data_IF_227502944634
#
_entry.id   IF_227502944634
#
_cell.length_a   1.000
_cell.length_b   1.000
_cell.length_c   1.000
_cell.angle_alpha   90.00
_cell.angle_beta   90.00
_cell.angle_gamma   90.00
#
_symmetry.space_group_name_H-M   'P 1'
#
loop_
_entity.id
_entity.type
_entity.pdbx_description
1 polymer ?
#
# COMPACT_ATOMS: atom_id res chain seq x y z
N UNK A 1 -59.71 47.52 28.89
CA UNK A 1 -59.27 48.98 27.92
C UNK A 1 -57.55 48.45 27.97
N UNK A 2 -57.68 48.56 26.50
CA UNK A 2 -56.21 48.50 25.76
C UNK A 2 -55.63 50.27 25.86
N UNK A 3 -54.14 50.67 26.23
CA UNK A 3 -53.58 50.21 25.05
C UNK A 3 -51.80 50.10 24.88
N UNK A 4 -51.33 50.00 24.30
CA UNK A 4 -50.13 49.89 23.63
C UNK A 4 -48.77 49.63 24.64
N UNK A 5 -47.48 48.87 23.78
CA UNK A 5 -47.71 48.30 22.29
C UNK A 5 -45.97 47.57 22.54
N UNK A 6 -46.43 46.32 21.71
CA UNK A 6 -45.47 45.98 20.76
C UNK A 6 -44.19 45.96 21.09
N UNK A 7 -43.07 44.74 20.85
CA UNK A 7 -43.26 43.93 19.38
C UNK A 7 -42.03 42.57 19.81
N UNK A 8 -42.65 41.55 19.64
CA UNK A 8 -41.90 39.90 19.49
C UNK A 8 -41.06 40.27 17.87
N UNK A 9 -40.29 40.30 18.35
CA UNK A 9 -38.80 39.44 17.19
C UNK A 9 -37.82 38.40 17.06
N UNK A 10 -38.27 37.64 16.78
CA UNK A 10 -36.73 36.63 16.19
C UNK A 10 -35.54 37.44 15.83
N UNK A 11 -34.21 37.57 16.32
CA UNK A 11 -33.24 37.72 15.58
C UNK A 11 -32.10 36.05 15.65
N UNK A 12 -32.14 35.08 14.56
CA UNK A 12 -31.51 35.45 13.42
C UNK A 12 -29.87 36.40 13.32
N UNK A 13 -28.89 35.51 13.47
CA UNK A 13 -27.27 36.03 13.42
C UNK A 13 -26.95 35.34 12.28
N UNK A 14 -25.84 35.66 11.53
CA UNK A 14 -25.96 35.61 9.67
C UNK A 14 -25.61 34.59 8.66
N UNK A 15 -26.79 34.98 7.93
CA UNK A 15 -25.96 33.97 6.42
C UNK A 15 -24.88 35.32 5.82
N UNK A 16 -24.37 35.06 5.26
CA UNK A 16 -23.00 36.19 4.92
C UNK A 16 -23.78 35.49 3.18
N UNK A 17 -24.49 36.16 2.76
CA UNK A 17 -24.62 36.64 1.13
C UNK A 17 -23.42 35.95 0.31
N UNK A 18 -23.91 35.44 -1.36
CA UNK A 18 -23.46 35.65 -2.22
C UNK A 18 -24.68 35.65 -2.97
N UNK A 19 -25.28 37.15 -4.22
CA UNK A 19 -26.19 36.89 -4.73
C UNK A 19 -25.35 36.66 -6.52
N UNK A 20 -26.19 36.96 -7.51
CA UNK A 20 -25.99 36.09 -8.08
C UNK A 20 -25.24 36.67 -9.58
N UNK A 21 -24.50 35.96 -10.33
CA UNK A 21 -24.17 36.71 -11.29
C UNK A 21 -24.50 35.34 -12.39
N UNK A 22 -24.66 35.38 -13.58
CA UNK A 22 -25.07 34.70 -14.87
C UNK A 22 -24.03 34.38 -15.48
N UNK A 23 -24.87 33.46 -16.45
CA UNK A 23 -23.87 32.68 -17.31
C UNK A 23 -22.68 31.56 -17.33
N UNK A 24 -23.07 30.23 -17.14
CA UNK A 24 -22.93 29.34 -18.62
C UNK A 24 -22.98 28.04 -17.95
N UNK A 25 -24.30 27.78 -18.06
CA UNK A 25 -24.63 25.96 -18.09
C UNK A 25 -23.87 25.44 -18.78
N UNK A 26 -22.45 24.85 -18.03
CA UNK A 26 -21.54 23.75 -18.71
C UNK A 26 -21.43 22.76 -19.25
N UNK A 27 -22.24 22.76 -20.02
CA UNK A 27 -22.30 21.15 -20.97
C UNK A 27 -21.40 20.57 -20.43
N UNK A 28 -21.57 19.58 -19.52
CA UNK A 28 -21.01 18.69 -19.50
C UNK A 28 -20.41 17.37 -20.77
N UNK A 29 -19.26 17.76 -21.20
CA UNK A 29 -18.67 16.99 -22.08
C UNK A 29 -18.52 15.65 -21.46
N UNK A 30 -19.42 14.89 -21.27
CA UNK A 30 -19.72 13.65 -21.01
C UNK A 30 -19.18 13.62 -22.61
N UNK A 31 -18.09 12.08 -22.71
CA UNK A 31 -17.54 11.59 -23.57
C UNK A 31 -16.15 11.60 -24.64
N UNK A 32 -15.88 13.04 -24.17
CA UNK A 32 -14.06 12.56 -25.00
C UNK A 32 -13.48 12.02 -23.67
N UNK A 33 -13.19 10.58 -24.30
CA UNK A 33 -12.13 9.84 -23.89
C UNK A 33 -11.27 10.09 -24.79
N UNK A 34 -10.11 10.70 -24.69
CA UNK A 34 -9.04 10.91 -25.60
C UNK A 34 -8.47 9.68 -25.37
N UNK A 35 -7.97 8.95 -26.95
CA UNK A 35 -7.85 8.23 -27.18
C UNK A 35 -5.74 7.63 -26.84
N UNK A 36 -5.58 6.87 -26.29
CA UNK A 36 -4.33 6.52 -25.96
C UNK A 36 -3.50 7.45 -27.02
N UNK A 37 -3.43 6.98 -27.64
CA UNK A 37 -2.32 7.32 -28.50
C UNK A 37 -2.03 8.63 -28.88
N UNK A 38 -3.29 9.74 -28.74
CA UNK A 38 -3.63 10.93 -29.13
C UNK A 38 -2.99 11.77 -27.56
N UNK A 39 -2.55 11.35 -26.90
CA UNK A 39 -2.00 12.06 -25.59
C UNK A 39 -0.90 12.56 -25.77
N UNK A 40 -1.13 13.96 -25.06
CA UNK A 40 0.33 15.03 -25.66
C UNK A 40 1.27 15.49 -24.69
N UNK A 41 1.06 14.43 -23.34
CA UNK A 41 2.15 14.13 -22.06
C UNK A 41 2.81 12.85 -22.17
N UNK A 42 3.23 12.44 -22.98
CA UNK A 42 4.28 11.44 -23.39
C UNK A 42 5.70 11.21 -22.35
N UNK A 43 5.88 10.10 -21.64
CA UNK A 43 7.07 10.67 -20.70
C UNK A 43 7.46 11.77 -20.43
N UNK A 44 6.34 12.49 -19.53
CA UNK A 44 6.94 13.84 -18.95
C UNK A 44 7.02 13.39 -17.40
N UNK A 45 8.17 14.08 -17.09
CA UNK A 45 8.69 13.30 -16.03
C UNK A 45 7.91 14.18 -14.87
N UNK A 46 7.17 13.64 -14.02
CA UNK A 46 6.65 14.52 -12.58
C UNK A 46 6.98 14.76 -11.62
N UNK A 47 8.29 14.24 -11.12
CA UNK A 47 8.80 14.16 -9.91
C UNK A 47 10.08 13.46 -9.81
N UNK A 48 11.13 13.92 -9.05
CA UNK A 48 12.49 13.33 -8.49
C UNK A 48 12.98 12.89 -7.69
N UNK A 49 13.23 11.88 -6.90
CA UNK A 49 13.20 11.63 -5.77
C UNK A 49 15.40 12.02 -5.83
N UNK A 50 15.49 12.50 -4.57
CA UNK A 50 16.79 11.92 -4.58
C UNK A 50 17.85 12.61 -5.38
N UNK A 51 17.75 14.00 -6.18
CA UNK A 51 18.49 14.24 -7.52
C UNK A 51 19.39 14.68 -7.43
N UNK A 52 20.32 15.21 -5.72
CA UNK A 52 21.73 15.33 -5.77
C UNK A 52 22.46 14.29 -5.95
N UNK A 53 21.54 13.25 -5.56
CA UNK A 53 22.61 11.65 -5.33
C UNK A 53 22.94 11.08 -7.01
N UNK A 54 22.71 12.13 -8.24
CA UNK A 54 22.54 11.43 -9.59
C UNK A 54 23.45 11.87 -10.21
N UNK A 55 24.24 13.32 -9.25
CA UNK A 55 25.49 14.06 -10.15
C UNK A 55 26.57 13.41 -11.21
N UNK A 56 26.65 11.92 -10.83
CA UNK A 56 27.80 11.21 -11.28
C UNK A 56 27.46 10.16 -12.08
N UNK A 57 26.31 9.82 -12.86
CA UNK A 57 25.89 9.44 -13.99
C UNK A 57 26.24 10.47 -15.41
N UNK A 58 26.80 9.82 -16.36
CA UNK A 58 26.74 10.89 -17.51
C UNK A 58 25.53 10.84 -18.05
N UNK A 59 25.07 12.16 -18.39
CA UNK A 59 23.76 12.13 -19.02
C UNK A 59 23.65 11.77 -20.71
N UNK A 60 23.30 10.67 -20.78
CA UNK A 60 23.17 10.92 -21.74
C UNK A 60 21.96 11.40 -23.04
N UNK A 61 22.70 12.14 -23.62
CA UNK A 61 21.75 13.05 -24.09
C UNK A 61 20.44 12.61 -24.74
N UNK A 62 19.23 13.14 -24.42
CA UNK A 62 17.75 12.84 -24.98
C UNK A 62 17.86 13.20 -26.50
N UNK A 63 18.73 12.33 -27.31
CA UNK A 63 18.50 12.45 -28.58
C UNK A 63 17.52 12.65 -29.14
N UNK A 64 16.70 13.44 -29.31
CA UNK A 64 15.83 13.60 -30.42
C UNK A 64 16.27 13.46 -32.01
N UNK A 65 15.85 12.34 -32.36
CA UNK A 65 16.33 11.98 -33.82
C UNK A 65 15.62 10.70 -34.54
N UNK A 66 15.10 11.01 -35.49
CA UNK A 66 13.93 10.05 -36.46
C UNK A 66 14.22 8.43 -36.62
N UNK A 67 13.05 8.42 -37.42
CA UNK A 67 12.86 7.26 -37.52
C UNK A 67 13.60 5.94 -37.81
N UNK A 68 15.07 6.44 -38.47
CA UNK A 68 15.61 5.67 -39.64
C UNK A 68 17.14 5.80 -39.04
N UNK A 69 17.39 4.68 -38.70
CA UNK A 69 18.95 4.13 -38.36
C UNK A 69 19.52 3.40 -36.93
N UNK A 70 20.15 2.15 -37.49
CA UNK A 70 21.38 1.50 -36.80
C UNK A 70 20.62 0.53 -35.49
N UNK A 71 20.80 -0.60 -35.84
CA UNK A 71 20.88 -1.59 -34.68
C UNK A 71 22.03 -1.22 -33.77
N UNK A 72 21.45 -0.97 -32.62
CA UNK A 72 22.07 -0.44 -31.30
C UNK A 72 21.76 -1.97 -31.27
N UNK A 73 23.85 -2.53 -30.88
CA UNK A 73 24.48 -3.50 -30.33
C UNK A 73 24.00 -3.20 -28.81
N UNK A 74 23.31 -3.80 -27.95
CA UNK A 74 22.90 -3.95 -26.71
C UNK A 74 23.94 -3.91 -25.82
N UNK A 75 24.85 -2.87 -25.24
CA UNK A 75 25.58 -3.09 -24.56
C UNK A 75 25.86 -4.29 -23.55
N UNK A 76 26.71 -5.23 -23.20
CA UNK A 76 26.60 -5.70 -22.56
C UNK A 76 26.55 -5.42 -21.32
N UNK A 77 25.45 -5.47 -20.25
CA UNK A 77 25.10 -5.41 -18.84
C UNK A 77 25.16 -5.90 -17.59
N UNK A 78 25.09 -5.22 -16.77
CA UNK A 78 25.52 -6.48 -15.38
C UNK A 78 24.72 -7.04 -14.91
N UNK A 79 24.34 -7.98 -15.33
CA UNK A 79 22.73 -8.64 -14.82
C UNK A 79 22.45 -8.77 -13.04
N UNK A 80 21.93 -8.13 -12.97
CA UNK A 80 21.12 -8.51 -11.48
C UNK A 80 20.92 -9.67 -10.65
N UNK A 81 21.20 -9.57 -9.29
CA UNK A 81 20.90 -11.22 -9.55
C UNK A 81 19.28 -10.98 -8.19
N UNK A 82 18.59 -12.36 -8.19
CA UNK A 82 17.37 -12.26 -7.59
C UNK A 82 17.73 -13.49 -6.59
N UNK A 83 17.30 -13.35 -5.64
CA UNK A 83 17.11 -14.02 -4.10
C UNK A 83 16.01 -14.27 -3.50
N UNK A 84 15.23 -15.28 -3.59
CA UNK A 84 14.17 -15.68 -3.19
C UNK A 84 14.29 -16.09 -1.75
N UNK A 85 13.73 -15.76 -0.62
CA UNK A 85 14.06 -15.77 0.56
C UNK A 85 13.12 -16.47 1.22
N UNK A 86 11.33 -16.63 1.02
CA UNK A 86 10.53 -16.88 1.32
C UNK A 86 9.52 -17.02 -0.21
N UNK A 87 8.78 -18.52 -0.34
CA UNK A 87 8.12 -18.62 -1.46
C UNK A 87 6.99 -18.25 -0.73
N UNK A 88 5.69 -17.94 -0.63
CA UNK A 88 3.86 -18.17 0.03
C UNK A 88 3.36 -17.17 -1.15
N UNK A 89 1.94 -18.25 -1.09
CA UNK A 89 1.69 -19.15 -0.37
C UNK A 89 2.66 -20.54 -0.33
N UNK A 90 2.44 -21.38 0.42
CA UNK A 90 3.28 -22.67 0.34
C UNK A 90 2.39 -23.81 -0.60
N UNK A 91 3.34 -24.61 -1.78
CA UNK A 91 2.24 -25.68 -2.40
C UNK A 91 1.36 -26.17 -1.67
N UNK A 92 -0.05 -26.21 -1.94
CA UNK A 92 -0.82 -26.94 -1.29
C UNK A 92 -1.79 -25.87 -0.20
N UNK A 93 -1.62 -24.82 -0.07
CA UNK A 93 -2.23 -23.84 0.40
C UNK A 93 -3.14 -23.79 0.09
N UNK A 94 -4.70 -24.25 1.36
CA UNK A 94 -5.71 -24.42 0.79
C UNK A 94 -6.44 -23.17 1.04
N UNK A 95 -6.75 -22.23 -0.17
CA UNK A 95 -7.78 -20.97 0.33
C UNK A 95 -9.09 -21.31 -0.10
N UNK A 96 -9.80 -20.02 0.19
CA UNK A 96 -11.57 -20.23 -0.28
C UNK A 96 -12.32 -20.83 0.54
N UNK A 97 -11.98 -21.45 2.05
CA UNK A 97 -12.55 -21.98 3.14
C UNK A 97 -12.06 -21.19 4.65
N UNK A 98 -12.25 -20.64 5.17
CA UNK A 98 -11.77 -20.41 6.54
C UNK A 98 -12.40 -20.82 7.71
N UNK A 99 -11.83 -21.48 8.40
CA UNK A 99 -12.37 -22.02 9.81
C UNK A 99 -12.35 -20.80 11.05
N UNK A 100 -13.61 -20.27 12.02
CA UNK A 100 -13.81 -19.63 12.92
C UNK A 100 -12.05 -19.88 13.72
N UNK A 101 -11.66 -20.86 13.94
CA UNK A 101 -10.69 -21.09 14.63
C UNK A 101 -9.60 -20.65 14.56
N UNK A 102 -9.28 -20.68 13.22
CA UNK A 102 -7.92 -20.33 12.26
C UNK A 102 -7.62 -19.00 12.18
N UNK A 103 -9.05 -17.99 11.93
CA UNK A 103 -8.98 -16.76 12.31
C UNK A 103 -8.51 -15.65 13.64
N UNK A 104 -9.51 -16.99 14.82
CA UNK A 104 -9.07 -16.21 15.84
C UNK A 104 -8.01 -16.77 16.45
N UNK A 105 -7.06 -17.82 16.09
CA UNK A 105 -5.39 -17.89 16.20
C UNK A 105 -5.06 -17.05 15.82
N UNK A 106 -5.34 -16.86 14.25
CA UNK A 106 -4.47 -15.66 13.71
C UNK A 106 -4.15 -14.22 14.33
N UNK A 107 -5.34 -13.95 15.19
CA UNK A 107 -5.84 -12.61 15.32
C UNK A 107 -4.83 -12.96 17.13
N UNK A 108 -4.98 -13.99 18.05
CA UNK A 108 -5.06 -14.14 18.90
C UNK A 108 -2.83 -14.14 19.04
N UNK A 109 -2.36 -14.65 18.15
CA UNK A 109 -0.87 -15.11 18.04
C UNK A 109 -0.23 -13.49 17.69
N UNK A 110 -1.33 -12.54 16.86
CA UNK A 110 -0.76 -11.35 16.48
C UNK A 110 -0.41 -10.59 17.81
N UNK A 111 -1.36 -10.73 18.40
CA UNK A 111 -1.72 -10.02 20.23
C UNK A 111 -0.63 -10.70 20.77
N UNK A 112 -0.01 -11.94 20.95
CA UNK A 112 0.64 -12.63 21.75
C UNK A 112 2.12 -12.61 21.60
N UNK A 113 2.35 -12.73 20.01
CA UNK A 113 3.81 -12.33 19.57
C UNK A 113 4.55 -10.91 19.28
N UNK A 114 2.93 -9.87 19.83
CA UNK A 114 3.07 -8.71 20.14
C UNK A 114 3.90 -8.48 21.82
N UNK A 115 2.92 -8.91 22.47
CA UNK A 115 3.13 -8.75 23.99
C UNK A 115 4.48 -9.28 24.61
N UNK A 116 4.81 -10.52 23.45
CA UNK A 116 5.98 -11.43 24.50
C UNK A 116 7.44 -10.56 23.22
N UNK A 117 7.49 -10.05 22.19
CA UNK A 117 8.38 -8.65 22.11
C UNK A 117 8.52 -7.68 23.10
N UNK A 118 7.19 -7.02 23.01
CA UNK A 118 7.32 -6.22 24.31
C UNK A 118 8.18 -6.25 25.64
N UNK A 119 7.70 -7.63 26.00
CA UNK A 119 8.34 -8.44 27.79
C UNK A 119 10.10 -7.89 27.26
N UNK A 120 10.36 -8.89 26.08
CA UNK A 120 11.68 -9.11 25.69
C UNK A 120 12.04 -7.99 25.69
N UNK A 121 11.68 -7.15 25.36
CA UNK A 121 12.29 -5.59 25.14
C UNK A 121 13.20 -5.12 26.76
N UNK A 122 12.62 -5.51 28.01
CA UNK A 122 12.80 -5.20 29.43
C UNK A 122 12.41 -3.93 29.45
N UNK A 123 11.69 -3.05 28.59
CA UNK A 123 11.21 -1.67 29.10
C UNK A 123 10.31 -1.42 29.63
N UNK A 124 9.31 -1.93 29.73
CA UNK A 124 7.62 -1.46 30.14
C UNK A 124 7.41 -2.57 31.05
N UNK A 125 7.98 -3.56 31.47
CA UNK A 125 7.21 -4.77 32.47
C UNK A 125 6.38 -5.85 31.65
N UNK A 126 5.95 -6.46 32.46
CA UNK A 126 5.00 -7.45 32.13
C UNK A 126 3.46 -7.62 31.73
N UNK A 127 2.92 -7.26 30.59
CA UNK A 127 1.44 -6.90 29.97
C UNK A 127 0.72 -7.43 31.58
N UNK A 128 -0.08 -6.48 31.73
CA UNK A 128 -1.00 -6.84 32.63
C UNK A 128 -2.33 -6.65 31.18
N UNK A 129 -3.69 -7.00 32.53
CA UNK A 129 -5.27 -7.28 32.06
C UNK A 129 -5.28 -5.82 31.66
N UNK A 130 -5.77 -5.08 30.73
CA UNK A 130 -6.37 -3.98 31.49
C UNK A 130 -7.69 -3.62 31.87
N UNK A 131 -8.64 -4.70 31.30
CA UNK A 131 -10.13 -4.95 31.70
C UNK A 131 -10.18 -4.91 33.33
N UNK A 132 -9.09 -5.43 34.08
CA UNK A 132 -9.29 -4.83 35.54
C UNK A 132 -9.42 -3.85 36.18
N UNK A 133 -9.65 -3.40 37.19
CA UNK A 133 -10.32 -1.75 37.92
C UNK A 133 -9.01 -2.14 38.78
N UNK A 134 -8.16 -0.83 38.46
CA UNK A 134 -7.13 -0.48 38.86
C UNK A 134 -6.81 1.28 38.94
N UNK A 135 -6.33 1.48 40.31
CA UNK A 135 -5.87 3.40 40.12
C UNK A 135 -4.53 3.12 39.83
N UNK A 136 -3.78 1.69 39.83
CA UNK A 136 -2.04 1.95 39.66
C UNK A 136 -1.71 1.78 38.08
N UNK A 137 -0.61 2.85 37.27
CA UNK A 137 -0.27 2.81 36.01
C UNK A 137 0.23 1.38 36.02
N UNK A 138 0.10 0.62 34.60
CA UNK A 138 -0.11 -0.25 34.20
C UNK A 138 0.24 -0.63 32.88
N UNK A 139 1.29 -1.63 32.24
CA UNK A 139 1.77 -1.65 30.94
C UNK A 139 0.56 -2.92 30.41
N UNK A 140 0.41 -2.67 29.36
CA UNK A 140 -0.95 -3.68 28.51
C UNK A 140 -0.87 -3.84 26.75
N UNK A 141 -1.08 -4.49 26.56
CA UNK A 141 -0.90 -4.88 25.12
C UNK A 141 -2.09 -5.39 24.15
N UNK A 142 -2.57 -4.67 23.56
CA UNK A 142 -3.68 -5.16 22.57
C UNK A 142 -4.10 -4.81 21.39
N UNK A 143 -5.22 -4.94 20.56
CA UNK A 143 -5.12 -5.09 19.35
C UNK A 143 -6.63 -3.96 19.32
N UNK A 144 -6.38 -3.06 18.18
CA UNK A 144 -7.55 -1.68 18.57
C UNK A 144 -8.59 -2.10 17.73
N UNK A 145 -9.88 -1.86 18.35
CA UNK A 145 -10.88 -2.77 17.44
C UNK A 145 -11.63 -1.21 17.27
N UNK A 146 -12.48 -1.21 16.07
CA UNK A 146 -13.98 -0.19 16.23
C UNK A 146 -15.33 -0.88 17.04
N UNK A 147 -16.05 0.08 18.10
CA UNK A 147 -17.03 -0.71 18.66
C UNK A 147 -18.51 -0.48 17.94
N UNK A 148 -18.03 0.22 16.46
CA UNK A 148 -19.26 0.16 15.34
C UNK A 148 -19.19 -0.08 14.12
N UNK A 149 -20.16 -0.51 12.98
CA UNK A 149 -19.91 -0.40 11.65
C UNK A 149 -18.90 0.67 10.87
N UNK A 150 -18.85 1.77 11.32
CA UNK A 150 -18.11 3.24 10.90
C UNK A 150 -17.11 3.01 10.89
N UNK A 151 -15.94 4.46 10.46
CA UNK A 151 -15.03 4.56 10.72
C UNK A 151 -14.47 4.75 12.42
N UNK A 152 -13.45 4.77 12.80
CA UNK A 152 -12.82 4.59 14.12
C UNK A 152 -12.97 5.93 14.17
N UNK A 153 -13.39 6.57 15.54
CA UNK A 153 -13.60 8.32 15.87
C UNK A 153 -12.73 8.08 17.44
N UNK A 154 -12.29 8.62 18.24
CA UNK A 154 -11.82 9.07 19.39
C UNK A 154 -13.22 7.99 20.70
N UNK A 155 -14.30 8.17 20.50
CA UNK A 155 -15.01 7.30 21.34
C UNK A 155 -15.83 6.10 20.91
N UNK A 156 -15.22 5.68 20.45
CA UNK A 156 -15.24 4.09 20.00
C UNK A 156 -13.90 3.17 19.39
N UNK A 157 -13.17 3.44 19.88
CA UNK A 157 -11.94 3.28 20.48
C UNK A 157 -12.24 1.71 21.56
N UNK A 158 -11.98 0.79 21.18
CA UNK A 158 -12.10 -0.52 21.86
C UNK A 158 -10.30 -1.09 21.99
N UNK A 159 -9.49 -1.35 22.90
CA UNK A 159 -8.71 -2.52 23.03
C UNK A 159 -9.24 -3.66 23.24
N UNK A 160 -8.51 -4.69 22.55
CA UNK A 160 -8.80 -6.00 22.90
C UNK A 160 -7.42 -6.35 23.16
N UNK A 161 -7.56 -7.35 24.37
CA UNK A 161 -6.13 -8.19 25.28
C UNK A 161 -6.24 -9.43 24.41
N UNK A 162 -5.49 -10.15 24.67
CA UNK A 162 -4.99 -11.56 24.48
C UNK A 162 -5.75 -12.15 25.50
N UNK A 163 -5.76 -13.63 24.78
CA UNK A 163 -6.48 -14.68 25.69
C UNK A 163 -5.86 -14.80 27.01
N UNK A 164 -4.38 -15.11 26.87
CA UNK A 164 -3.21 -15.36 27.69
C UNK A 164 -3.15 -13.94 29.12
N UNK A 165 -3.73 -13.29 28.81
CA UNK A 165 -3.43 -11.62 29.41
C UNK A 165 -4.79 -11.37 29.99
N UNK A 166 -5.97 -10.98 29.07
CA UNK A 166 -7.13 -10.35 29.39
C UNK A 166 -8.50 -11.97 29.10
N UNK A 167 -8.03 -12.91 28.60
CA UNK A 167 -9.30 -13.92 28.30
C UNK A 167 -10.08 -13.41 26.93
N UNK A 168 -9.11 -12.63 26.16
CA UNK A 168 -9.95 -11.76 25.12
C UNK A 168 -11.17 -10.83 25.04
N UNK A 169 -10.90 -10.71 26.56
CA UNK A 169 -11.92 -9.20 26.82
C UNK A 169 -11.31 -8.12 26.00
N UNK A 170 -12.18 -6.87 26.46
CA UNK A 170 -12.63 -5.53 25.20
C UNK A 170 -12.55 -4.66 26.25
N UNK A 171 -11.97 -3.40 26.41
CA UNK A 171 -11.84 -2.15 27.32
C UNK A 171 -11.84 -1.09 26.40
N UNK A 172 -12.79 0.16 26.63
CA UNK A 172 -12.53 1.37 26.21
C UNK A 172 -11.28 1.75 26.38
N UNK A 173 -10.49 2.04 25.28
CA UNK A 173 -9.30 2.97 25.24
C UNK A 173 -9.97 4.70 25.37
N UNK A 174 -9.23 5.42 25.94
CA UNK A 174 -9.48 7.02 26.45
C UNK A 174 -8.34 7.52 26.12
N UNK A 175 -7.65 8.25 25.20
CA UNK A 175 -6.24 8.85 24.69
C UNK A 175 -7.00 10.26 25.21
N UNK A 176 -7.24 10.66 26.01
CA UNK A 176 -7.32 12.26 26.11
C UNK A 176 -6.24 13.00 26.50
N UNK A 177 -5.26 12.22 27.11
CA UNK A 177 -3.48 12.69 27.86
C UNK A 177 -2.64 12.46 27.01
N UNK A 178 -3.31 11.72 25.40
CA UNK A 178 -2.02 11.51 24.50
C UNK A 178 -2.78 12.82 23.76
N UNK A 179 -1.30 13.73 22.76
CA UNK A 179 -1.56 15.21 22.29
C UNK A 179 -1.48 14.08 20.92
N UNK A 180 -0.42 13.44 20.48
CA UNK A 180 -0.49 12.56 19.15
C UNK A 180 -0.61 11.40 19.07
N UNK A 181 -1.55 10.91 18.47
CA UNK A 181 -1.63 9.23 17.94
C UNK A 181 -1.94 8.99 16.61
N UNK A 182 -1.18 8.04 16.13
CA UNK A 182 -1.97 7.62 14.62
C UNK A 182 -2.73 6.07 15.18
N UNK A 183 -3.64 5.86 14.76
CA UNK A 183 -4.54 4.40 15.03
C UNK A 183 -5.40 4.18 13.86
N UNK A 184 -5.37 2.73 14.00
CA UNK A 184 -6.52 2.53 12.79
C UNK A 184 -6.53 0.82 13.20
N UNK A 185 -8.11 0.49 13.03
CA UNK A 185 -8.61 -0.79 13.48
C UNK A 185 -7.73 -2.02 12.94
N UNK A 186 -7.57 -3.02 13.76
CA UNK A 186 -6.54 -3.77 13.83
C UNK A 186 -4.97 -3.93 13.72
N UNK A 187 -4.58 -2.71 14.26
CA UNK A 187 -3.20 -2.28 14.88
C UNK A 187 -3.18 -2.68 15.95
N UNK A 188 -2.31 -3.34 16.48
CA UNK A 188 -1.49 -4.24 17.54
C UNK A 188 -0.62 -3.09 18.18
N UNK A 189 -0.97 -2.84 19.68
CA UNK A 189 -0.16 -1.39 20.27
C UNK A 189 0.25 -2.17 21.73
N UNK A 190 1.11 -1.54 22.69
CA UNK A 190 1.79 -0.93 23.35
C UNK A 190 0.67 0.05 24.01
N UNK A 191 0.11 0.25 25.32
CA UNK A 191 -0.21 1.19 26.19
C UNK A 191 -0.18 1.42 28.01
N UNK A 192 0.31 1.96 28.28
CA UNK A 192 0.44 2.40 29.55
C UNK A 192 -0.18 3.57 29.69
N UNK A 193 -1.23 3.10 31.29
CA UNK A 193 -2.26 4.04 31.76
C UNK A 193 -2.59 3.37 32.96
N UNK A 194 -3.93 3.48 33.02
CA UNK A 194 -4.50 2.99 33.98
C UNK A 194 -6.18 2.64 34.49
N UNK A 195 -6.98 1.96 34.82
CA UNK A 195 -8.48 1.78 34.61
C UNK A 195 -8.85 1.95 35.50
N UNK A 196 -9.66 3.12 36.41
CA UNK A 196 -10.32 3.27 37.42
C UNK A 196 -11.46 2.49 37.75
N UNK A 197 -12.08 2.10 36.47
CA UNK A 197 -13.48 1.36 36.90
C UNK A 197 -13.87 0.29 36.23
N UNK A 198 -12.72 -0.11 35.81
CA UNK A 198 -13.02 -1.66 34.91
C UNK A 198 -13.67 -1.45 33.34
N UNK A 199 -13.78 -0.22 33.23
CA UNK A 199 -14.97 -0.43 31.53
C UNK A 199 -14.25 0.11 31.03
N UNK A 200 -12.85 1.39 31.21
CA UNK A 200 -12.59 2.25 30.53
C UNK A 200 -10.77 2.35 30.96
N UNK A 201 -9.90 2.01 30.04
CA UNK A 201 -8.45 1.76 30.35
C UNK A 201 -8.16 3.94 29.94
N UNK A 202 -7.89 4.84 30.80
CA UNK A 202 -7.35 5.96 30.64
C UNK A 202 -5.68 5.92 29.96
N UNK A 203 -5.37 5.89 28.93
CA UNK A 203 -3.89 5.63 28.54
C UNK A 203 -2.90 6.90 28.95
N UNK A 204 -2.04 7.03 29.33
CA UNK A 204 -1.72 8.16 29.33
C UNK A 204 -0.07 7.87 28.02
N UNK A 205 0.12 6.90 27.51
CA UNK A 205 1.05 6.60 27.21
C UNK A 205 0.38 5.66 25.23
N UNK A 206 1.18 5.72 24.37
CA UNK A 206 0.89 4.92 23.45
C UNK A 206 2.37 4.18 22.68
N UNK A 207 2.32 3.11 22.65
CA UNK A 207 3.65 2.16 21.94
C UNK A 207 3.14 2.07 20.62
N UNK A 208 3.37 2.82 19.52
CA UNK A 208 2.66 1.86 17.90
C UNK A 208 3.88 1.62 17.39
N UNK A 209 4.89 1.49 17.80
CA UNK A 209 6.31 1.11 17.56
C UNK A 209 6.56 -0.73 18.20
N UNK A 210 5.91 -2.01 17.09
CA UNK A 210 5.93 -3.19 18.11
C UNK A 210 7.68 -3.39 17.71
N UNK A 211 8.51 -3.81 18.92
CA UNK A 211 9.93 -4.22 18.72
C UNK A 211 10.11 -5.62 18.22
N UNK A 212 11.28 -5.16 16.83
CA UNK A 212 11.71 -6.18 16.34
C UNK A 212 12.49 -6.98 16.18
N UNK A 213 12.05 -8.43 16.76
CA UNK A 213 12.81 -9.33 16.82
C UNK A 213 14.31 -8.97 16.22
N UNK A 214 15.48 -9.05 16.55
CA UNK A 214 16.52 -8.78 16.28
C UNK A 214 16.70 -10.75 16.14
N UNK A 215 16.53 -11.31 14.92
CA UNK A 215 16.91 -12.70 14.40
C UNK A 215 18.05 -12.38 13.56
N UNK A 216 19.08 -13.10 13.86
CA UNK A 216 20.34 -12.62 13.46
C UNK A 216 20.59 -13.49 11.61
N UNK A 217 19.40 -14.09 11.42
CA UNK A 217 19.23 -14.47 9.94
C UNK A 217 18.39 -13.45 9.18
N UNK A 218 17.72 -11.94 9.74
CA UNK A 218 17.22 -11.13 8.77
C UNK A 218 18.23 -10.61 7.88
N UNK A 219 18.27 -10.72 6.47
CA UNK A 219 19.26 -9.83 5.17
C UNK A 219 18.96 -8.66 5.60
N UNK A 220 20.27 -8.03 5.54
CA UNK A 220 20.87 -6.60 5.75
C UNK A 220 19.15 -5.42 4.91
N UNK A 221 18.40 -5.82 3.63
CA UNK A 221 17.79 -5.44 3.32
C UNK A 221 16.50 -4.41 4.27
N UNK A 222 16.66 -5.37 5.36
CA UNK A 222 15.41 -4.92 6.98
C UNK A 222 16.02 -4.25 7.68
N UNK A 223 17.21 -4.14 8.09
CA UNK A 223 17.85 -2.99 8.52
C UNK A 223 17.37 -1.59 7.97
N UNK A 224 16.93 -1.02 9.40
CA UNK A 224 16.55 0.27 9.16
C UNK A 224 17.70 1.49 8.30
N UNK A 225 17.30 2.03 7.29
CA UNK A 225 18.01 2.90 6.42
C UNK A 225 18.49 4.15 6.94
N UNK A 226 18.48 4.00 8.52
CA UNK A 226 18.68 5.08 9.49
C UNK A 226 20.28 5.12 9.04
N UNK A 227 21.25 6.08 8.61
CA UNK A 227 22.06 6.66 8.60
C UNK A 227 22.67 6.94 9.66
N UNK A 228 23.65 6.19 10.42
CA UNK A 228 24.14 6.19 11.48
C UNK A 228 25.50 5.60 11.22
N UNK A 229 26.35 7.02 10.78
CA UNK A 229 28.10 7.28 11.03
C UNK A 229 28.92 6.04 10.53
N UNK A 230 29.43 6.60 9.65
CA UNK A 230 31.11 6.19 9.73
C UNK A 230 31.73 5.00 9.39
N UNK A 231 31.76 4.16 8.72
CA UNK A 231 32.47 3.12 7.85
C UNK A 231 32.11 2.92 6.93
N UNK A 232 32.43 3.75 6.05
CA UNK A 232 32.53 3.88 4.62
C UNK A 232 33.78 2.63 4.29
N UNK A 233 33.88 1.72 4.61
CA UNK A 233 35.17 0.30 4.08
C UNK A 233 34.52 0.74 2.53
N UNK A 234 36.04 1.52 2.04
CA UNK A 234 36.20 2.14 0.71
C UNK A 234 36.43 1.25 -0.35
N UNK A 235 35.65 0.06 -0.39
CA UNK A 235 35.80 -0.70 -1.84
C UNK A 235 34.21 -1.08 -1.91
N UNK A 236 33.15 -0.63 -1.50
CA UNK A 236 31.94 -1.39 -2.67
C UNK A 236 32.15 -0.10 -3.69
N UNK A 237 32.70 -0.78 -5.07
CA UNK A 237 31.98 -0.16 -6.06
C UNK A 237 30.34 -0.08 -5.60
N UNK A 238 29.70 1.05 -6.00
CA UNK A 238 28.67 1.43 -5.65
C UNK A 238 28.15 0.78 -7.20
N UNK A 239 27.20 -0.04 -6.92
CA UNK A 239 26.57 -0.79 -8.10
C UNK A 239 25.30 -0.71 -8.20
N UNK A 240 25.14 0.81 -8.68
CA UNK A 240 23.55 1.01 -9.58
C UNK A 240 22.82 -0.12 -10.03
N UNK A 241 21.55 -0.33 -9.10
CA UNK A 241 20.25 -1.07 -9.95
C UNK A 241 20.07 0.19 -10.58
N UNK A 242 19.54 -0.42 -12.14
CA UNK A 242 18.59 0.37 -12.95
C UNK A 242 17.29 -0.50 -13.06
N UNK A 243 16.35 0.10 -12.90
CA UNK A 243 14.62 -0.81 -12.88
C UNK A 243 14.01 0.29 -13.18
N UNK A 244 12.61 -0.39 -14.02
CA UNK A 244 11.58 0.02 -14.04
C UNK A 244 10.50 -0.32 -13.37
N UNK A 245 9.58 0.07 -12.92
CA UNK A 245 8.46 -0.25 -11.78
C UNK A 245 7.29 0.06 -12.59
N UNK A 246 5.96 -0.18 -12.83
CA UNK A 246 4.78 -0.02 -13.00
C UNK A 246 3.83 -0.54 -12.88
N UNK A 247 2.87 -0.44 -12.64
CA UNK A 247 1.25 -1.11 -11.66
C UNK A 247 0.62 -0.85 -13.15
N UNK A 248 -0.34 -2.24 -12.99
CA UNK A 248 -2.01 -1.48 -14.35
C UNK A 248 -2.70 -0.85 -13.88
N UNK A 249 -3.76 -0.79 -14.11
CA UNK A 249 -4.19 -1.47 -15.69
C UNK A 249 -3.64 -1.26 -16.68
N UNK A 250 -2.84 -1.99 -17.47
CA UNK A 250 -2.11 -2.03 -18.70
C UNK A 250 -3.17 -2.00 -19.90
N UNK A 251 -4.39 -1.64 -20.11
CA UNK A 251 -4.98 -0.95 -20.95
C UNK A 251 -6.24 0.28 -20.68
N UNK A 252 -6.42 0.62 -21.70
CA UNK A 252 -7.35 1.90 -21.27
C UNK A 252 -8.81 1.19 -21.28
N UNK A 253 -9.65 2.29 -20.43
CA UNK A 253 -11.47 2.02 -20.71
C UNK A 253 -12.20 1.45 -21.30
N UNK A 254 -12.14 1.86 -22.81
CA UNK A 254 -12.80 1.86 -23.98
C UNK A 254 -12.06 0.94 -24.86
N UNK A 255 -11.15 -0.02 -24.96
CA UNK A 255 -10.90 -1.21 -25.53
C UNK A 255 -9.79 -2.31 -24.46
N UNK A 256 -9.62 -3.57 -25.64
CA UNK A 256 -8.70 -4.47 -24.69
C UNK A 256 -7.19 -4.13 -25.76
N UNK A 257 -6.83 -3.16 -26.50
CA UNK A 257 -5.71 -3.40 -27.87
C UNK A 257 -4.64 -3.18 -26.58
N UNK A 258 -4.41 -3.23 -25.00
CA UNK A 258 -3.01 -2.78 -24.33
C UNK A 258 -1.94 -1.69 -24.96
N UNK A 259 -2.76 -0.68 -25.30
CA UNK A 259 -1.12 0.11 -25.55
C UNK A 259 -0.92 0.96 -25.20
N UNK A 260 -1.14 0.80 -23.74
CA UNK A 260 0.27 1.57 -22.44
C UNK A 260 1.24 0.58 -22.66
N UNK A 261 0.99 -0.68 -22.38
CA UNK A 261 2.13 -1.87 -22.07
C UNK A 261 2.69 -1.77 -22.98
N UNK A 262 2.16 -1.92 -24.67
CA UNK A 262 3.25 -1.44 -25.66
C UNK A 262 4.12 -0.63 -25.90
N UNK A 263 3.18 0.78 -25.15
CA UNK A 263 4.56 1.56 -25.10
C UNK A 263 5.31 1.72 -23.88
N UNK A 264 4.91 0.97 -22.90
CA UNK A 264 6.05 0.82 -21.65
C UNK A 264 7.02 0.19 -21.95
N UNK A 265 6.64 -1.52 -23.00
CA UNK A 265 7.88 -2.53 -23.09
C UNK A 265 8.61 -1.22 -24.10
N UNK A 266 7.91 -0.58 -25.16
CA UNK A 266 8.61 0.20 -26.00
C UNK A 266 9.89 1.70 -25.45
N UNK A 267 9.44 1.71 -24.16
CA UNK A 267 9.61 2.93 -23.10
C UNK A 267 11.29 2.04 -22.71
N UNK A 268 10.38 0.66 -21.77
CA UNK A 268 11.72 -0.09 -21.62
C UNK A 268 12.93 -0.67 -22.13
N UNK A 269 12.51 -1.01 -23.66
CA UNK A 269 13.11 -1.24 -24.43
C UNK A 269 15.04 -0.15 -24.71
N UNK A 270 14.46 1.37 -24.41
CA UNK A 270 14.99 2.53 -25.07
C UNK A 270 15.92 1.99 -23.91
N UNK A 271 15.11 2.51 -22.74
CA UNK A 271 16.05 2.65 -21.18
C UNK A 271 16.65 1.54 -20.53
N UNK A 272 16.52 0.09 -21.31
CA UNK A 272 17.45 -0.55 -21.24
C UNK A 272 17.42 -0.95 -19.42
N UNK A 273 16.79 -1.23 -18.94
CA UNK A 273 16.78 -1.31 -16.97
C UNK A 273 17.11 -3.05 -17.15
N UNK A 274 17.98 -2.97 -16.24
CA UNK A 274 18.54 -4.27 -15.47
C UNK A 274 17.16 -5.24 -14.67
N UNK A 275 15.76 -4.24 -14.52
CA UNK A 275 14.91 -4.84 -13.53
C UNK A 275 13.95 -3.76 -14.13
N UNK A 276 12.43 -4.87 -14.65
CA UNK A 276 11.44 -4.58 -14.44
C UNK A 276 10.21 -5.43 -13.87
N UNK A 277 9.65 -4.63 -13.47
CA UNK A 277 8.32 -5.01 -12.55
C UNK A 277 7.66 -4.38 -12.85
N UNK A 278 6.09 -5.32 -13.18
CA UNK A 278 4.96 -5.24 -13.67
C UNK A 278 4.31 -5.88 -12.34
N UNK A 279 2.98 -4.94 -12.02
CA UNK A 279 2.45 -5.08 -10.92
C UNK A 279 0.85 -5.07 -11.26
N UNK A 280 0.14 -6.04 -11.46
CA UNK A 280 -1.11 -5.91 -11.81
C UNK A 280 -2.23 -4.89 -11.12
N UNK A 281 -3.35 -4.88 -12.16
CA UNK A 281 -4.17 -6.29 -12.73
C UNK A 281 -3.49 -6.05 -14.21
N UNK A 282 -2.81 -7.69 -15.15
CA UNK A 282 -2.50 -7.00 -15.88
C UNK A 282 -3.97 -7.58 -16.64
N UNK A 283 -4.84 -7.84 -16.18
CA UNK A 283 -6.41 -8.24 -16.66
C UNK A 283 -7.55 -7.70 -15.89
N UNK A 284 -7.69 -6.38 -15.99
CA UNK A 284 -8.67 -5.84 -14.80
C UNK A 284 -10.20 -6.36 -14.52
N UNK A 285 -9.85 -7.06 -13.61
CA UNK A 285 -12.10 -7.69 -13.59
C UNK A 285 -12.84 -6.18 -13.32
N UNK A 286 -12.53 -5.13 -12.93
CA UNK A 286 -13.30 -3.88 -13.13
C UNK A 286 -13.44 -3.06 -14.79
N UNK A 287 -13.01 -3.73 -15.45
CA UNK A 287 -12.66 -2.95 -16.97
C UNK A 287 -13.72 -3.93 -17.64
N UNK A 288 -14.66 -2.59 -18.03
CA UNK A 288 -15.84 -2.64 -18.71
C UNK A 288 -16.15 -3.58 -19.29
N UNK A 289 -15.35 -4.12 -20.40
CA UNK A 289 -15.61 -5.43 -20.80
C UNK A 289 -15.43 -6.28 -20.30
N UNK A 290 -14.35 -7.23 -19.63
CA UNK A 290 -14.46 -7.85 -18.84
C UNK A 290 -15.45 -8.25 -17.50
N UNK A 291 -15.93 -7.15 -17.53
CA UNK A 291 -17.11 -7.27 -15.95
C UNK A 291 -18.08 -7.86 -17.03
N UNK A 292 -18.72 -7.11 -18.22
CA UNK A 292 -19.85 -7.01 -18.68
C UNK A 292 -19.78 -8.30 -19.36
N UNK A 293 -18.59 -9.13 -19.89
CA UNK A 293 -18.30 -10.59 -19.95
C UNK A 293 -18.66 -10.05 -21.79
N UNK A 294 -18.40 -9.20 -22.41
CA UNK A 294 -18.53 -9.12 -23.66
C UNK A 294 -17.68 -9.74 -24.79
N UNK A 295 -16.28 -9.72 -24.09
CA UNK A 295 -15.30 -10.64 -24.66
C UNK A 295 -15.20 -11.75 -25.34
N UNK A 296 -15.10 -12.37 -26.46
CA UNK A 296 -14.66 -13.92 -27.03
C UNK A 296 -13.77 -14.63 -26.37
N UNK A 297 -12.66 -14.02 -25.93
CA UNK A 297 -11.70 -14.86 -25.19
C UNK A 297 -11.71 -15.23 -23.40
N UNK A 298 -11.14 -16.24 -23.46
CA UNK A 298 -10.99 -16.33 -21.49
C UNK A 298 -9.71 -15.51 -21.59
N UNK A 299 -10.40 -14.99 -20.24
CA UNK A 299 -9.56 -14.49 -19.09
C UNK A 299 -7.77 -14.89 -19.11
N UNK A 300 -7.17 -15.78 -19.46
CA UNK A 300 -6.16 -16.60 -19.34
C UNK A 300 -5.71 -16.77 -21.44
N UNK A 301 -6.80 -16.29 -22.04
CA UNK A 301 -6.00 -16.33 -23.45
C UNK A 301 -5.09 -14.95 -23.79
N UNK A 302 -6.26 -14.11 -22.78
CA UNK A 302 -5.88 -12.34 -23.52
C UNK A 302 -4.78 -12.21 -22.76
N UNK A 303 -4.51 -12.35 -21.10
CA UNK A 303 -3.25 -12.58 -20.57
C UNK A 303 -2.24 -13.40 -20.98
N UNK A 304 -2.03 -14.29 -21.73
CA UNK A 304 -1.32 -14.96 -22.52
C UNK A 304 -0.60 -14.51 -23.94
N UNK A 305 -1.73 -14.09 -24.08
CA UNK A 305 -1.33 -13.19 -25.77
C UNK A 305 -1.17 -11.63 -25.48
N UNK A 306 -1.99 -10.80 -24.59
CA UNK A 306 -1.61 -9.74 -24.18
C UNK A 306 -0.90 -9.37 -23.81
N UNK A 307 -0.51 -10.45 -22.43
CA UNK A 307 1.15 -9.88 -21.46
C UNK A 307 2.11 -11.24 -21.82
N UNK A 308 1.82 -12.17 -21.72
CA UNK A 308 2.97 -13.01 -21.70
C UNK A 308 3.94 -13.00 -22.75
N UNK A 309 3.18 -12.82 -24.69
CA UNK A 309 3.91 -13.23 -25.27
C UNK A 309 4.66 -11.91 -25.41
N UNK A 310 3.91 -10.67 -25.48
CA UNK A 310 4.62 -9.23 -25.31
C UNK A 310 6.19 -9.58 -24.43
N UNK A 311 5.90 -9.97 -23.54
CA UNK A 311 6.58 -9.88 -22.23
C UNK A 311 7.93 -10.63 -22.86
N UNK A 312 7.73 -11.80 -23.79
CA UNK A 312 8.66 -12.90 -24.11
C UNK A 312 9.40 -12.00 -25.35
N UNK A 313 8.53 -11.48 -26.49
CA UNK A 313 8.67 -10.92 -27.10
C UNK A 313 10.03 -9.78 -26.81
N UNK A 314 9.82 -9.20 -25.84
CA UNK A 314 10.34 -8.14 -24.89
C UNK A 314 12.26 -8.58 -24.38
N UNK A 315 11.93 -10.08 -23.90
CA UNK A 315 12.87 -10.33 -22.65
C UNK A 315 13.59 -10.70 -24.29
N UNK A 316 13.18 -11.69 -25.53
CA UNK A 316 13.88 -11.63 -26.39
C UNK A 316 14.22 -10.72 -27.06
N UNK A 317 14.02 -10.05 -27.00
CA UNK A 317 14.96 -8.70 -27.46
C UNK A 317 16.02 -7.89 -26.54
N UNK A 318 15.78 -7.97 -25.55
CA UNK A 318 16.80 -7.52 -24.73
C UNK A 318 17.50 -8.66 -24.06
N UNK A 319 17.32 -9.72 -24.01
CA UNK A 319 18.31 -11.13 -23.69
C UNK A 319 18.21 -11.30 -22.22
N UNK A 320 19.62 -11.45 -21.93
CA UNK A 320 20.04 -11.62 -20.74
C UNK A 320 20.47 -10.27 -19.78
N UNK A 321 20.39 -8.74 -20.55
CA UNK A 321 19.99 -7.62 -20.15
C UNK A 321 19.05 -7.21 -19.33
N UNK A 322 18.06 -7.51 -19.27
CA UNK A 322 16.63 -7.37 -18.35
C UNK A 322 16.13 -8.80 -17.52
N UNK A 323 15.79 -8.09 -16.34
CA UNK A 323 14.93 -9.44 -15.52
C UNK A 323 13.57 -8.31 -15.19
N UNK A 324 12.49 -9.81 -15.69
CA UNK A 324 11.11 -9.18 -15.63
C UNK A 324 10.84 -9.81 -14.28
N UNK A 325 10.00 -9.16 -13.60
CA UNK A 325 9.11 -9.37 -12.24
C UNK A 325 7.66 -9.58 -12.37
N UNK A 326 6.31 -10.60 -12.62
CA UNK A 326 5.14 -9.57 -12.24
C UNK A 326 4.72 -10.39 -10.48
N UNK A 327 3.47 -9.53 -10.21
CA UNK A 327 3.46 -9.12 -8.93
C UNK A 327 1.78 -9.26 -9.41
N UNK A 328 0.85 -10.41 -9.13
CA UNK A 328 -0.30 -10.23 -9.15
C UNK A 328 -1.27 -9.21 -8.38
N UNK A 329 -2.37 -8.98 -8.56
CA UNK A 329 -3.15 -8.14 -7.92
C UNK A 329 -4.78 -9.03 -7.78
N UNK A 330 -5.32 -8.99 -7.09
CA UNK A 330 -6.28 -9.52 -6.82
C UNK A 330 -7.61 -8.88 -7.22
N UNK A 331 -7.19 -7.99 -8.33
CA UNK A 331 -8.22 -7.46 -9.66
C UNK A 331 -7.74 -8.10 -11.37
N UNK A 332 -6.97 -9.07 -10.95
CA UNK A 332 -6.55 -10.37 -12.33
C UNK A 332 -7.45 -10.89 -12.43
N UNK A 333 -8.19 -10.77 -13.44
CA UNK A 333 -9.31 -11.79 -13.67
C UNK A 333 -8.99 -13.25 -14.23
N UNK A 334 -7.75 -13.22 -14.79
CA UNK A 334 -7.55 -14.59 -15.07
C UNK A 334 -6.55 -15.47 -13.89
N UNK A 335 -6.73 -14.91 -12.21
CA UNK A 335 -6.11 -14.85 -11.13
C UNK A 335 -6.68 -15.36 -10.11
N UNK A 336 -6.44 -15.97 -9.40
CA UNK A 336 -7.43 -16.04 -7.62
C UNK A 336 -7.43 -14.57 -7.03
N UNK A 337 -8.94 -13.90 -6.70
CA UNK A 337 -9.04 -13.14 -6.37
C UNK A 337 -8.63 -12.99 -4.61
N UNK A 338 -8.28 -13.72 -3.67
CA UNK A 338 -8.09 -14.20 -2.70
C UNK A 338 -6.33 -13.41 -2.26
N UNK A 339 -6.18 -12.87 -1.06
CA UNK A 339 -4.91 -11.84 -0.79
C UNK A 339 -4.54 -13.22 0.34
N UNK A 340 -3.39 -13.36 0.52
CA UNK A 340 -2.40 -13.53 -0.60
C UNK A 340 -2.29 -14.44 -1.56
N UNK A 341 -1.57 -14.01 -2.45
CA UNK A 341 -2.08 -14.47 -3.88
C UNK A 341 -0.64 -15.49 -4.39
N UNK A 342 -0.90 -17.05 -4.81
CA UNK A 342 0.00 -17.39 -5.97
C UNK A 342 0.84 -16.86 -6.47
N UNK A 343 1.55 -17.26 -6.75
CA UNK A 343 2.60 -16.17 -8.15
C UNK A 343 1.96 -16.59 -9.71
N UNK A 344 1.79 -16.04 -10.43
CA UNK A 344 1.40 -16.12 -11.67
C UNK A 344 2.78 -17.28 -12.46
#
# INVERSE_FOLDING_TARGET
EKPHGESSNSELTPLTTERPSSIRAAKTNGDRITPFAQRVNKFTQHYVLNADNVASLPSKDEVETSEDELIRRIPPSQKCTLQVQRSKPEPGCRFMYDRMEDRFNYLEDRIGRSARLFSATGLYGQPADATLASEENMFAVGMVICDGEGRLNEKSILLQGSVEHSRGQRVRLDLKDINQFSLFSGQVVGIEGHNPSGHCFVASKLIDSIPVSVDDQLPCAKKQAVDHEGHQNSNTLSRVLSSVIAAGPFTTTDNLLFEPLQELLSYACRKQPQLLILMGPFIDSDHPEIKKGTSDQSFHDIFHFEILRKLQDFTQYLGHNVRVILVPSVRDAHHDAVFPQACI
#
